data_IF_606163512530
#
_entry.id   IF_606163512530
#
_cell.length_a   1.000
_cell.length_b   1.000
_cell.length_c   1.000
_cell.angle_alpha   90.00
_cell.angle_beta   90.00
_cell.angle_gamma   90.00
#
_symmetry.space_group_name_H-M   'P 1'
#
loop_
_entity.id
_entity.type
_entity.pdbx_description
1 polymer ?
#
# COMPACT_ATOMS: atom_id res chain seq x y z
N UNK A 1 -1.66 -3.92 -8.28
CA UNK A 1 -0.14 -4.24 -7.71
C UNK A 1 0.82 -4.16 -8.84
N UNK A 2 0.61 -2.48 -9.15
CA UNK A 2 1.85 -1.77 -9.67
C UNK A 2 3.42 -1.53 -9.50
N UNK A 3 3.25 -1.56 -8.33
CA UNK A 3 4.33 -0.74 -7.19
C UNK A 3 5.66 -2.02 -6.80
N UNK A 4 5.02 -3.07 -6.59
CA UNK A 4 5.10 -4.09 -6.34
C UNK A 4 6.93 -5.01 -7.18
N UNK A 5 6.55 -5.30 -8.26
CA UNK A 5 7.42 -5.42 -9.91
C UNK A 5 8.36 -4.62 -9.60
N UNK A 6 8.26 -2.80 -9.35
CA UNK A 6 8.91 -1.78 -9.82
C UNK A 6 9.66 -1.75 -8.65
N UNK A 7 9.72 -2.11 -7.00
CA UNK A 7 10.25 -1.45 -6.03
C UNK A 7 10.85 -2.60 -5.06
N UNK A 8 9.63 -3.36 -4.78
CA UNK A 8 9.52 -4.59 -3.64
C UNK A 8 10.66 -5.50 -3.92
N UNK A 9 10.33 -5.85 -5.47
CA UNK A 9 11.15 -7.04 -5.98
C UNK A 9 12.33 -6.63 -6.27
N UNK A 10 13.05 -6.08 -6.91
CA UNK A 10 14.01 -5.16 -6.65
C UNK A 10 14.45 -4.71 -6.16
N UNK A 11 14.44 -4.35 -4.50
CA UNK A 11 15.12 -4.17 -3.57
C UNK A 11 15.47 -5.05 -2.77
N UNK A 12 14.35 -6.15 -2.87
CA UNK A 12 14.61 -7.81 -2.12
C UNK A 12 15.59 -8.61 -2.77
N UNK A 13 15.85 -8.68 -4.29
CA UNK A 13 16.58 -9.34 -4.96
C UNK A 13 18.48 -8.63 -4.43
N UNK A 14 18.31 -7.21 -4.58
CA UNK A 14 19.56 -6.80 -3.96
C UNK A 14 19.68 -6.89 -2.58
N UNK A 15 19.00 -7.37 -1.80
CA UNK A 15 19.47 -7.39 -0.46
C UNK A 15 19.50 -9.27 0.09
N UNK A 16 18.92 -9.70 -0.58
CA UNK A 16 19.08 -11.04 -0.18
C UNK A 16 19.51 -11.92 -1.64
N UNK A 17 20.60 -11.25 -2.04
CA UNK A 17 21.33 -11.79 -3.33
C UNK A 17 22.09 -13.49 -2.91
N UNK A 18 22.44 -14.10 -3.90
CA UNK A 18 22.94 -15.63 -3.86
C UNK A 18 24.23 -16.05 -2.98
N UNK A 19 24.88 -14.59 -3.08
CA UNK A 19 25.62 -14.88 -2.13
C UNK A 19 26.12 -14.67 -0.60
N UNK A 20 24.72 -13.26 -0.07
CA UNK A 20 24.27 -13.34 1.25
C UNK A 20 23.81 -14.51 1.60
N UNK A 21 22.32 -15.15 1.05
CA UNK A 21 21.77 -16.57 1.22
C UNK A 21 22.49 -17.81 1.61
N UNK A 22 23.82 -17.65 0.85
CA UNK A 22 24.38 -19.02 0.90
C UNK A 22 25.05 -18.91 2.00
N UNK A 23 25.80 -17.89 2.76
CA UNK A 23 25.91 -18.09 4.53
C UNK A 23 25.05 -18.35 5.43
N UNK A 24 23.57 -18.81 5.32
CA UNK A 24 22.70 -19.02 5.96
C UNK A 24 22.74 -20.79 5.61
N UNK A 25 22.93 -21.61 4.32
CA UNK A 25 22.45 -22.98 3.91
C UNK A 25 22.71 -23.93 4.98
N UNK A 26 24.04 -23.48 5.45
CA UNK A 26 24.54 -25.05 6.57
C UNK A 26 23.42 -24.52 7.93
N UNK A 27 23.35 -23.43 8.21
CA UNK A 27 22.44 -23.10 9.47
C UNK A 27 20.98 -23.42 9.12
N UNK A 28 20.59 -23.43 7.53
CA UNK A 28 19.11 -23.92 7.26
C UNK A 28 18.86 -25.31 7.12
N UNK A 29 20.28 -26.21 7.16
CA UNK A 29 20.35 -27.52 6.70
C UNK A 29 20.49 -28.41 7.91
N UNK A 30 21.00 -27.71 8.85
CA UNK A 30 21.35 -28.03 10.59
C UNK A 30 19.76 -28.22 10.90
N UNK A 31 18.66 -26.90 10.86
CA UNK A 31 17.91 -26.98 11.49
C UNK A 31 16.51 -27.80 10.62
N UNK A 32 16.78 -27.78 9.41
CA UNK A 32 15.83 -27.85 7.91
C UNK A 32 16.72 -28.85 7.22
N UNK A 33 16.69 -30.45 7.21
CA UNK A 33 17.74 -31.07 6.91
C UNK A 33 17.51 -31.56 5.37
N UNK A 34 16.36 -31.19 5.10
CA UNK A 34 15.28 -31.82 3.67
C UNK A 34 15.09 -30.10 2.89
N UNK A 35 15.21 -29.42 3.79
CA UNK A 35 14.95 -27.90 3.17
C UNK A 35 16.21 -26.84 2.86
N UNK A 36 16.51 -26.00 1.87
CA UNK A 36 17.11 -24.99 0.99
C UNK A 36 16.91 -23.74 1.65
N UNK A 37 17.21 -22.86 2.03
CA UNK A 37 17.02 -21.26 1.46
C UNK A 37 16.59 -20.94 0.62
N UNK A 38 15.43 -20.59 0.99
CA UNK A 38 14.46 -19.58 -0.48
C UNK A 38 15.41 -18.53 -1.31
N UNK A 39 15.33 -18.81 -2.39
CA UNK A 39 15.82 -17.83 -3.13
C UNK A 39 15.69 -15.97 -3.57
N UNK A 40 14.93 -15.82 -2.31
CA UNK A 40 14.48 -14.50 -2.15
C UNK A 40 14.05 -14.36 -0.51
N UNK A 41 14.98 -15.03 -0.09
CA UNK A 41 14.75 -15.04 1.42
C UNK A 41 13.83 -15.36 2.21
N UNK A 42 12.86 -15.73 1.33
CA UNK A 42 11.62 -16.17 2.68
C UNK A 42 11.97 -17.41 3.61
N UNK A 43 11.21 -16.72 4.61
CA UNK A 43 9.95 -16.14 4.72
C UNK A 43 10.09 -14.31 5.42
N UNK A 44 11.65 -13.97 5.09
CA UNK A 44 11.90 -12.80 5.73
C UNK A 44 11.09 -11.74 5.25
N UNK A 45 10.73 -10.96 6.62
CA UNK A 45 9.95 -9.91 6.15
C UNK A 45 10.71 -7.97 5.94
N UNK A 46 12.21 -8.73 6.39
CA UNK A 46 13.15 -7.05 6.49
C UNK A 46 13.77 -7.20 8.29
N UNK A 47 13.09 -7.73 9.30
CA UNK A 47 13.48 -7.94 10.58
C UNK A 47 13.56 -9.76 11.09
N UNK A 48 13.65 -10.66 10.20
CA UNK A 48 14.39 -11.77 10.26
C UNK A 48 15.53 -12.27 10.59
N UNK A 49 15.59 -13.33 10.34
CA UNK A 49 16.75 -13.89 10.89
C UNK A 49 18.16 -13.51 9.77
N UNK A 50 17.83 -13.26 8.40
CA UNK A 50 18.60 -13.16 7.48
C UNK A 50 18.72 -11.35 7.77
N UNK A 51 17.69 -10.90 7.64
CA UNK A 51 17.98 -9.46 7.54
C UNK A 51 18.53 -8.05 8.84
N UNK A 52 18.66 -9.23 10.15
CA UNK A 52 19.66 -8.74 10.98
C UNK A 52 21.13 -9.12 10.57
N UNK A 53 21.73 -9.79 9.63
CA UNK A 53 22.72 -9.69 8.90
C UNK A 53 23.34 -8.65 7.46
N UNK A 54 22.19 -7.81 7.72
CA UNK A 54 22.07 -6.93 6.37
C UNK A 54 22.84 -5.72 7.22
N UNK A 55 24.33 -4.73 6.32
CA UNK A 55 24.27 -3.82 6.58
C UNK A 55 23.44 -2.79 6.73
N UNK A 56 23.55 -1.83 7.30
CA UNK A 56 22.57 -1.00 7.50
C UNK A 56 21.58 -0.09 6.19
N UNK A 57 22.86 -0.27 5.20
CA UNK A 57 22.12 0.18 4.04
C UNK A 57 20.96 -0.26 3.39
N UNK A 58 21.70 -1.32 3.10
CA UNK A 58 20.90 -2.48 2.36
C UNK A 58 19.66 -3.17 2.79
N UNK A 59 19.85 -2.90 4.85
CA UNK A 59 18.46 -2.91 5.42
C UNK A 59 17.36 -1.65 5.09
N UNK A 60 17.94 -0.45 5.76
CA UNK A 60 17.10 0.56 5.10
C UNK A 60 16.22 0.55 4.05
N UNK A 61 17.17 0.64 3.00
CA UNK A 61 16.29 0.10 1.36
C UNK A 61 15.61 -0.87 1.37
N UNK A 62 15.87 -2.37 1.71
CA UNK A 62 14.69 -3.46 1.53
C UNK A 62 13.71 -3.07 2.53
N UNK A 63 13.64 -2.29 3.64
CA UNK A 63 12.57 -2.19 4.63
C UNK A 63 11.60 -0.99 3.60
N UNK A 64 12.22 -0.04 3.57
CA UNK A 64 11.82 0.76 3.23
C UNK A 64 10.62 0.71 1.61
N UNK A 65 11.47 -0.14 1.09
CA UNK A 65 10.61 -0.74 -0.06
C UNK A 65 9.27 -1.84 0.26
N UNK A 66 9.08 -2.35 1.44
CA UNK A 66 8.40 -3.55 2.15
C UNK A 66 7.31 -2.20 2.27
N UNK A 67 7.88 -0.92 3.48
CA UNK A 67 6.76 -0.33 3.90
C UNK A 67 6.64 0.73 3.35
N UNK A 68 7.05 0.81 1.95
CA UNK A 68 5.61 1.41 0.39
C UNK A 68 4.88 0.49 -0.10
N UNK A 69 4.71 -1.04 -0.07
CA UNK A 69 3.96 -1.57 -0.50
C UNK A 69 2.86 -1.61 0.75
N UNK A 70 3.02 -2.24 2.33
CA UNK A 70 2.77 -2.67 3.26
C UNK A 70 1.70 -1.18 3.67
N UNK A 71 1.81 0.43 3.63
CA UNK A 71 1.34 1.20 3.38
C UNK A 71 0.28 1.70 2.20
N UNK A 72 0.54 0.96 1.18
CA UNK A 72 -0.62 1.19 0.10
C UNK A 72 -1.36 0.24 0.67
N UNK A 73 -1.19 -1.40 0.83
CA UNK A 73 -2.24 -2.41 0.96
C UNK A 73 -3.16 -2.21 2.14
N UNK A 74 -2.52 -1.38 3.39
CA UNK A 74 -3.16 -1.15 4.69
C UNK A 74 -4.10 -0.13 4.17
N UNK A 75 -4.26 0.77 3.11
CA UNK A 75 -5.30 2.09 2.80
C UNK A 75 -6.13 1.17 1.82
N UNK A 76 -6.18 0.67 1.67
CA UNK A 76 -7.30 -0.16 0.31
C UNK A 76 -8.67 -0.21 1.42
N UNK A 77 -8.69 -1.23 2.26
CA UNK A 77 -9.88 -0.84 2.63
C UNK A 77 -11.27 0.52 3.41
N UNK A 78 -10.02 1.32 3.08
CA UNK A 78 -10.64 2.31 3.30
C UNK A 78 -10.54 3.57 2.44
N UNK A 79 -10.02 3.59 1.03
CA UNK A 79 -10.01 4.09 -0.07
C UNK A 79 -10.67 3.63 -1.15
N UNK A 80 -10.74 2.00 -1.10
CA UNK A 80 -12.11 1.47 -1.96
C UNK A 80 -13.33 1.77 -2.11
N UNK A 81 -13.97 1.74 -0.53
CA UNK A 81 -15.09 1.23 0.00
C UNK A 81 -15.73 2.84 -0.48
N UNK A 82 -14.94 3.88 0.17
CA UNK A 82 -15.07 5.34 0.38
C UNK A 82 -14.93 5.97 -0.93
N UNK A 83 -14.36 5.56 -2.04
CA UNK A 83 -14.77 6.05 -3.49
C UNK A 83 -16.28 5.13 -4.43
N UNK A 84 -16.14 3.92 -4.03
CA UNK A 84 -17.57 3.15 -4.60
C UNK A 84 -18.75 4.54 -4.14
N UNK A 85 -18.91 4.40 -2.67
CA UNK A 85 -19.80 5.29 -1.94
C UNK A 85 -19.92 6.64 -3.06
N UNK A 86 -19.34 7.11 -2.49
CA UNK A 86 -19.29 8.99 -2.69
C UNK A 86 -19.55 8.65 -4.36
N UNK A 87 -18.80 7.86 -4.79
CA UNK A 87 -19.05 7.93 -6.70
C UNK A 87 -20.85 7.82 -7.04
N UNK A 88 -21.67 7.16 -6.45
CA UNK A 88 -22.88 6.78 -6.76
C UNK A 88 -23.43 8.36 -6.72
N UNK A 89 -23.35 9.19 -5.80
CA UNK A 89 -24.09 10.96 -6.04
C UNK A 89 -22.81 12.07 -6.28
N UNK A 90 -21.28 11.32 -6.21
CA UNK A 90 -20.88 12.24 -6.77
C UNK A 90 -19.48 12.10 -7.32
N UNK A 91 -19.93 11.73 -8.55
CA UNK A 91 -18.47 10.71 -9.79
C UNK A 91 -17.58 11.49 -10.16
N UNK A 92 -17.71 12.85 -10.26
CA UNK A 92 -16.73 13.88 -10.42
C UNK A 92 -15.88 13.91 -9.33
N UNK A 93 -16.09 14.32 -7.89
CA UNK A 93 -15.35 14.74 -6.81
C UNK A 93 -14.91 13.40 -6.39
N UNK A 94 -15.41 12.02 -6.48
CA UNK A 94 -14.71 10.59 -6.40
C UNK A 94 -13.54 10.79 -7.77
N UNK A 95 -13.73 10.71 -9.18
CA UNK A 95 -12.88 10.46 -10.02
C UNK A 95 -11.72 11.73 -9.60
N UNK A 96 -12.08 12.88 -8.73
CA UNK A 96 -10.64 13.57 -8.82
C UNK A 96 -9.82 12.76 -7.77
N UNK A 97 -10.78 12.29 -6.56
CA UNK A 97 -9.88 11.87 -5.48
C UNK A 97 -9.17 10.68 -5.65
N UNK A 98 -9.34 10.05 -6.36
CA UNK A 98 -9.18 8.15 -7.14
C UNK A 98 -7.29 8.89 -7.46
N UNK A 99 -7.55 9.97 -8.50
CA UNK A 99 -6.77 10.58 -9.23
C UNK A 99 -5.13 11.04 -8.17
N UNK A 100 -6.23 11.95 -7.22
CA UNK A 100 -5.47 12.63 -6.48
C UNK A 100 -4.64 11.62 -5.60
N UNK A 101 -5.05 10.67 -4.93
CA UNK A 101 -4.60 9.43 -3.79
C UNK A 101 -3.36 8.90 -4.97
N UNK A 102 -4.15 8.41 -6.52
CA UNK A 102 -2.63 8.32 -7.33
C UNK A 102 -1.63 8.81 -7.46
N UNK A 103 -1.33 10.15 -7.84
CA UNK A 103 -0.52 10.82 -7.93
C UNK A 103 -0.12 10.99 -6.53
N UNK A 104 -0.59 11.53 -5.31
CA UNK A 104 -0.07 11.38 -4.29
C UNK A 104 0.75 9.95 -3.87
N UNK A 105 0.63 8.99 -4.12
CA UNK A 105 0.97 7.09 -4.47
C UNK A 105 2.67 7.57 -5.16
N UNK A 106 2.67 7.92 -5.91
CA UNK A 106 3.80 8.54 -7.27
C UNK A 106 4.76 9.20 -6.03
N UNK A 107 4.22 10.17 -5.79
CA UNK A 107 5.00 11.39 -4.84
C UNK A 107 5.62 11.02 -4.07
N UNK A 108 4.94 9.94 -2.75
CA UNK A 108 5.12 9.27 -1.78
C UNK A 108 6.51 8.17 -1.65
N UNK A 109 6.05 7.62 -2.85
CA UNK A 109 6.94 6.41 -3.27
C UNK A 109 8.26 6.76 -3.86
N UNK A 110 8.79 7.93 -4.68
CA UNK A 110 9.69 8.44 -4.97
C UNK A 110 10.29 9.11 -3.84
N UNK A 111 9.75 9.98 -3.24
CA UNK A 111 10.14 10.87 -1.55
C UNK A 111 10.99 9.35 -1.11
N UNK A 112 9.99 8.43 -0.73
CA UNK A 112 10.89 7.52 0.65
C UNK A 112 11.85 6.90 -0.32
N UNK A 113 11.88 6.29 -1.86
CA UNK A 113 13.07 5.74 -2.30
C UNK A 113 14.49 6.53 -1.87
N UNK A 114 14.42 7.66 -1.81
CA UNK A 114 15.20 8.39 -1.55
C UNK A 114 15.93 9.18 0.05
N UNK A 115 14.53 9.22 0.61
CA UNK A 115 14.76 9.57 2.27
C UNK A 115 13.27 8.97 2.81
N UNK A 116 13.72 7.94 3.71
CA UNK A 116 11.72 8.14 4.42
C UNK A 116 11.19 9.25 4.95
N UNK A 117 11.94 10.52 5.01
CA UNK A 117 11.31 11.56 5.46
C UNK A 117 10.39 12.20 4.31
N UNK A 118 10.83 12.22 3.35
CA UNK A 118 10.37 13.09 2.47
C UNK A 118 9.03 12.13 1.60
N UNK A 119 8.61 11.32 2.38
CA UNK A 119 7.59 10.73 2.02
C UNK A 119 6.38 11.90 2.60
N UNK A 120 6.53 12.43 3.41
CA UNK A 120 5.43 13.35 3.81
C UNK A 120 4.36 14.41 3.16
N UNK A 121 5.18 14.95 2.22
CA UNK A 121 4.59 15.23 1.02
C UNK A 121 3.55 14.88 -0.09
N UNK A 122 4.08 13.16 -0.12
CA UNK A 122 2.81 12.65 -0.98
C UNK A 122 2.01 12.13 -0.19
N UNK A 123 2.75 11.94 1.45
CA UNK A 123 1.66 11.20 1.91
C UNK A 123 0.02 12.29 2.70
N UNK A 124 0.20 13.27 2.78
CA UNK A 124 -0.60 14.66 2.95
C UNK A 124 -1.71 14.55 1.23
N UNK A 125 -0.81 14.52 0.58
CA UNK A 125 -1.75 14.51 -0.75
C UNK A 125 -3.13 13.27 -0.71
N UNK A 126 -2.02 11.92 -0.37
CA UNK A 126 -2.99 10.55 -0.32
C UNK A 126 -4.14 11.23 0.83
N UNK A 127 -3.66 11.73 2.28
CA UNK A 127 -4.84 11.82 3.31
C UNK A 127 -5.89 12.99 2.92
N UNK A 128 -5.34 13.93 2.34
CA UNK A 128 -6.56 15.12 1.59
C UNK A 128 -7.72 14.64 1.16
N UNK A 129 -7.18 13.76 -0.02
CA UNK A 129 -7.77 13.29 -1.24
C UNK A 129 -8.62 11.88 -0.40
N UNK A 130 -8.23 11.23 0.46
CA UNK A 130 -9.18 9.94 1.11
C UNK A 130 -9.87 10.89 2.18
N UNK A 131 -9.50 11.66 3.06
CA UNK A 131 -10.37 12.33 3.58
C UNK A 131 -11.48 12.96 2.98
N UNK A 132 -11.39 14.06 1.76
CA UNK A 132 -12.36 14.39 0.90
C UNK A 132 -13.39 12.80 0.43
N UNK A 133 -12.95 12.01 0.04
CA UNK A 133 -13.71 10.72 -0.29
C UNK A 133 -14.61 10.23 0.82
N UNK A 134 -14.02 10.17 1.97
CA UNK A 134 -15.03 9.79 2.96
C UNK A 134 -16.25 10.41 3.51
N UNK A 135 -15.65 11.76 3.69
CA UNK A 135 -17.15 13.02 3.82
C UNK A 135 -18.06 12.75 2.47
N UNK A 136 -17.46 12.73 1.02
CA UNK A 136 -18.58 12.30 0.26
C UNK A 136 -19.32 10.91 0.47
N UNK A 137 -18.99 10.21 0.87
CA UNK A 137 -19.59 8.62 1.34
C UNK A 137 -20.53 8.80 2.15
N UNK A 138 -20.18 9.57 3.42
CA UNK A 138 -21.04 9.77 4.32
C UNK A 138 -22.22 10.59 3.81
N UNK A 139 -21.97 11.44 3.37
CA UNK A 139 -23.19 12.38 2.40
C UNK A 139 -23.46 11.83 1.39
N UNK A 140 -23.30 11.08 0.72
CA UNK A 140 -24.03 10.04 -0.13
C UNK A 140 -24.83 9.19 0.39
N UNK A 141 -24.76 8.29 1.69
CA UNK A 141 -25.57 7.52 2.79
C UNK A 141 -26.30 8.74 3.04
N UNK A 142 -26.58 10.22 3.83
CA UNK A 142 -27.24 10.94 4.18
C UNK A 142 -28.08 11.21 2.87
N UNK A 143 -27.92 11.70 1.73
CA UNK A 143 -28.96 11.88 0.64
C UNK A 143 -29.36 10.83 -0.04
N UNK A 144 -28.89 9.54 0.15
CA UNK A 144 -29.42 8.59 -0.27
C UNK A 144 -31.01 7.79 1.24
N UNK A 145 -30.98 8.36 2.25
CA UNK A 145 -32.07 8.06 2.77
C UNK A 145 -33.24 8.79 3.16
N UNK A 146 -32.86 9.74 2.92
CA UNK A 146 -33.62 10.76 2.52
C UNK A 146 -34.33 10.93 1.49
N UNK A 147 -34.14 10.34 0.20
CA UNK A 147 -34.43 10.26 -0.47
C UNK A 147 -35.36 9.12 -0.60
N UNK A 148 -34.87 7.85 -0.14
CA UNK A 148 -36.11 7.09 0.43
C UNK A 148 -36.92 7.47 1.33
N UNK A 149 -36.99 8.30 2.34
CA UNK A 149 -38.31 8.79 2.99
C UNK A 149 -38.63 10.01 2.59
N UNK A 150 -38.57 10.00 0.85
CA UNK A 150 -39.84 11.12 0.35
C UNK A 150 -40.88 10.18 -0.05
N UNK A 151 -42.53 10.55 0.25
CA UNK A 151 -43.15 9.69 -0.06
C UNK A 151 -43.30 9.85 -1.90
N UNK A 152 -43.16 8.82 -2.25
CA UNK A 152 -43.86 8.53 -3.53
C UNK A 152 -45.15 9.23 -4.00
N UNK A 153 -44.88 10.01 -4.77
CA UNK A 153 -45.87 10.61 -5.08
C UNK A 153 -46.84 9.77 -6.15
N UNK A 154 -47.56 8.91 -5.79
CA UNK A 154 -48.43 8.45 -7.32
C UNK A 154 -49.04 9.21 -7.49
N UNK A 155 -48.94 9.28 -8.61
CA UNK A 155 -49.71 10.06 -9.70
C UNK A 155 -50.79 9.42 -10.05
N UNK A 156 -51.83 9.18 -9.44
CA UNK A 156 -53.01 8.51 -10.01
C UNK A 156 -53.59 9.46 -11.18
N UNK A 157 -53.62 7.90 -12.30
CA UNK A 157 -54.27 8.15 -13.77
C UNK A 157 -55.76 8.34 -13.50
#
# INVERSE_FOLDING_TARGET
MVLSPIIGMPARKAAFNKEFLATFEEEHKKAYPEGSVDGMGQPDQGQGWYSKKLDLKSWIKFNSAQRILLNYIESFPIIIPAAMISGLYFPLYALIGIWGVVLGRIVFTIGYKVNPALRKPGMMLIMLCSMMMMFLSIATAVLFLLKTDAPEVTLDN
#
